data_IF_276937398440
#
_entry.id   IF_276937398440
#
_cell.length_a   1.000
_cell.length_b   1.000
_cell.length_c   1.000
_cell.angle_alpha   90.00
_cell.angle_beta   90.00
_cell.angle_gamma   90.00
#
_symmetry.space_group_name_H-M   'P 1'
#
loop_
_entity.id
_entity.type
_entity.pdbx_description
1 polymer ?
#
# COMPACT_ATOMS: atom_id res chain seq x y z
N UNK A 1 -3.81 -7.49 11.40
CA UNK A 1 -4.38 -8.21 10.80
C UNK A 1 -3.05 -8.74 9.67
N UNK A 2 -3.84 -10.27 8.81
CA UNK A 2 -2.91 -10.87 8.17
C UNK A 2 -3.84 -11.24 7.22
N UNK A 3 -4.10 -10.72 5.83
CA UNK A 3 -4.75 -11.88 4.77
C UNK A 3 -3.98 -12.19 3.77
N UNK A 4 -4.92 -12.92 2.94
CA UNK A 4 -4.42 -13.68 1.85
C UNK A 4 -5.25 -13.35 0.52
N UNK A 5 -5.35 -12.63 -0.20
CA UNK A 5 -6.42 -12.37 -1.13
C UNK A 5 -5.67 -12.90 -2.83
N UNK A 6 -6.65 -13.84 -3.18
CA UNK A 6 -6.76 -14.68 -4.57
C UNK A 6 -7.93 -14.31 -5.59
N UNK A 7 -7.43 -14.18 -6.89
CA UNK A 7 -8.25 -13.43 -7.92
C UNK A 7 -7.94 -14.50 -8.99
N UNK A 8 -8.69 -15.01 -9.88
CA UNK A 8 -8.79 -16.18 -10.93
C UNK A 8 -9.71 -14.81 -11.95
N UNK A 9 -9.35 -14.78 -12.95
CA UNK A 9 -10.04 -14.39 -14.56
C UNK A 9 -10.56 -16.08 -14.67
N UNK A 10 -12.06 -15.77 -14.84
CA UNK A 10 -12.85 -17.44 -15.55
C UNK A 10 -12.61 -17.25 -16.67
N UNK A 11 -12.60 -16.46 -17.61
CA UNK A 11 -12.24 -16.61 -18.99
C UNK A 11 -11.45 -15.53 -19.76
N UNK A 12 -10.16 -16.33 -19.57
CA UNK A 12 -8.78 -15.49 -19.10
C UNK A 12 -8.73 -15.47 -21.03
N UNK A 13 -8.24 -14.52 -21.73
CA UNK A 13 -7.34 -14.24 -23.39
C UNK A 13 -6.07 -13.33 -23.10
N UNK A 14 -5.50 -14.36 -23.68
CA UNK A 14 -4.08 -13.52 -23.89
C UNK A 14 -4.10 -12.23 -24.77
N UNK A 15 -5.45 -11.61 -24.52
CA UNK A 15 -4.98 -9.73 -25.49
C UNK A 15 -5.56 -8.71 -23.60
N UNK A 16 -5.92 -9.91 -22.62
CA UNK A 16 -5.99 -9.46 -21.58
C UNK A 16 -4.44 -9.06 -20.63
N UNK A 17 -4.16 -7.69 -20.61
CA UNK A 17 -3.27 -7.48 -19.94
C UNK A 17 -2.97 -8.01 -18.75
N UNK A 18 -3.92 -8.32 -17.72
CA UNK A 18 -3.29 -8.68 -16.19
C UNK A 18 -3.43 -10.28 -16.31
N UNK A 19 -2.59 -10.91 -15.37
CA UNK A 19 -2.73 -12.01 -15.18
C UNK A 19 -3.62 -12.83 -14.94
N UNK A 20 -3.64 -14.11 -15.64
CA UNK A 20 -5.20 -14.70 -15.58
C UNK A 20 -5.44 -14.57 -13.73
N UNK A 21 -4.14 -15.43 -12.72
CA UNK A 21 -4.36 -15.40 -11.50
C UNK A 21 -3.53 -14.49 -10.35
N UNK A 22 -3.76 -13.65 -9.84
CA UNK A 22 -2.87 -12.62 -9.08
C UNK A 22 -3.34 -12.90 -7.61
N UNK A 23 -2.60 -12.70 -6.67
CA UNK A 23 -2.39 -13.17 -5.49
C UNK A 23 -1.89 -12.33 -4.53
N UNK A 24 -2.26 -11.32 -3.95
CA UNK A 24 -1.95 -10.53 -2.87
C UNK A 24 -1.48 -10.84 -1.24
N UNK A 25 -0.46 -10.90 -0.40
CA UNK A 25 -0.66 -11.06 0.58
C UNK A 25 -0.77 -9.70 1.45
N UNK A 26 -1.50 -9.24 2.55
CA UNK A 26 -1.58 -8.32 3.10
C UNK A 26 -1.34 -8.53 4.54
N UNK A 27 -0.72 -7.29 5.22
CA UNK A 27 -0.16 -7.00 6.73
C UNK A 27 -0.80 -5.90 7.10
N UNK A 28 -1.24 -5.38 8.19
CA UNK A 28 -1.60 -4.24 8.53
C UNK A 28 -1.43 -4.39 10.10
N UNK A 29 -0.69 -3.96 10.60
CA UNK A 29 -0.27 -3.57 12.36
C UNK A 29 -0.54 -2.25 12.41
N UNK A 30 -1.24 -1.81 14.16
CA UNK A 30 -1.70 -0.51 14.64
C UNK A 30 -1.86 -0.78 15.56
N UNK A 31 -0.69 0.57 16.45
CA UNK A 31 -0.89 0.27 17.64
C UNK A 31 -0.90 1.69 18.31
N UNK A 32 -1.95 2.18 19.24
CA UNK A 32 -1.85 3.39 19.95
C UNK A 32 -0.79 3.27 20.94
N UNK A 33 -0.37 4.23 21.82
CA UNK A 33 0.54 4.91 22.71
C UNK A 33 -0.04 6.54 23.03
N UNK A 34 0.41 6.62 23.93
CA UNK A 34 0.24 7.94 25.15
C UNK A 34 -1.28 7.76 24.81
N UNK A 35 -2.29 7.29 25.68
CA UNK A 35 -3.74 7.26 25.62
C UNK A 35 -3.99 7.48 24.29
N UNK A 36 -4.00 7.10 23.28
CA UNK A 36 -4.29 7.01 22.10
C UNK A 36 -3.80 8.86 20.88
N UNK A 37 -3.00 9.65 21.52
CA UNK A 37 -2.57 10.48 21.18
C UNK A 37 -1.23 10.05 20.15
N UNK A 38 -0.49 8.67 20.62
CA UNK A 38 0.46 8.34 19.04
C UNK A 38 0.11 7.19 18.32
N UNK A 39 -0.19 7.14 17.17
CA UNK A 39 -0.38 6.01 16.99
C UNK A 39 0.41 5.42 15.82
N UNK A 40 1.34 4.96 15.75
CA UNK A 40 1.92 4.38 14.72
C UNK A 40 1.35 3.32 13.63
N UNK A 41 1.20 3.12 12.69
CA UNK A 41 0.51 2.14 11.66
C UNK A 41 1.82 1.75 10.44
N UNK A 42 1.83 0.38 10.26
CA UNK A 42 2.29 -0.47 9.13
C UNK A 42 1.48 -0.94 8.51
N UNK A 43 0.97 -0.84 6.61
CA UNK A 43 0.39 -1.59 5.94
C UNK A 43 1.73 -1.93 5.04
N UNK A 44 1.51 -3.15 4.74
CA UNK A 44 2.50 -3.74 3.82
C UNK A 44 1.64 -4.83 2.88
N UNK A 45 2.12 -4.68 1.37
CA UNK A 45 1.17 -5.26 0.26
C UNK A 45 2.70 -6.12 0.09
N UNK A 46 2.35 -7.66 -0.72
CA UNK A 46 3.07 -8.05 -1.38
C UNK A 46 2.27 -8.90 -2.37
N UNK A 47 2.49 -8.72 -3.78
CA UNK A 47 2.06 -9.04 -4.59
C UNK A 47 2.79 -10.06 -5.90
N UNK A 48 2.65 -11.54 -5.60
CA UNK A 48 3.49 -12.38 -5.62
C UNK A 48 4.00 -12.78 -7.01
N UNK A 49 2.64 -12.20 -7.59
CA UNK A 49 2.91 -12.79 -9.59
C UNK A 49 3.90 -11.63 -10.00
N UNK A 50 3.81 -10.72 -9.58
CA UNK A 50 4.74 -9.40 -10.30
C UNK A 50 5.99 -9.27 -9.27
N UNK A 51 5.82 -10.09 -8.01
CA UNK A 51 7.21 -9.68 -7.07
C UNK A 51 6.87 -8.15 -6.69
N UNK A 52 6.38 -7.56 -6.79
CA UNK A 52 5.74 -5.95 -6.36
C UNK A 52 5.51 -6.30 -4.66
N UNK A 53 6.59 -5.17 -3.71
CA UNK A 53 5.84 -4.53 -2.21
C UNK A 53 5.63 -3.40 -2.37
N UNK A 54 4.72 -3.11 -1.35
CA UNK A 54 4.01 -1.63 -1.09
C UNK A 54 4.32 -1.58 0.38
N UNK A 55 5.25 -0.83 1.08
CA UNK A 55 5.43 -0.45 2.67
C UNK A 55 5.06 0.78 2.45
N UNK A 56 3.54 1.12 3.64
CA UNK A 56 3.30 2.20 3.54
C UNK A 56 3.29 2.19 5.93
N UNK A 57 4.55 2.32 5.95
CA UNK A 57 4.91 3.06 7.26
C UNK A 57 3.68 4.65 7.58
N UNK A 58 2.83 4.81 8.51
CA UNK A 58 2.44 6.10 8.84
C UNK A 58 2.64 6.10 10.84
N UNK A 59 2.29 7.43 11.03
CA UNK A 59 2.17 7.86 12.14
C UNK A 59 1.29 9.04 12.30
N UNK A 60 0.31 8.80 13.29
CA UNK A 60 -0.93 9.89 13.82
C UNK A 60 -0.80 10.23 15.38
N UNK A 61 -0.20 11.81 15.45
CA UNK A 61 -0.35 12.27 16.55
C UNK A 61 -1.48 13.23 16.75
N UNK A 62 -2.02 12.94 17.87
CA UNK A 62 -3.23 14.00 18.15
C UNK A 62 -2.41 14.95 19.15
N UNK A 63 -2.31 16.17 18.58
CA UNK A 63 -1.93 17.54 19.71
C UNK A 63 -3.02 17.74 20.24
N UNK A 64 -4.53 17.84 20.48
CA UNK A 64 -5.59 18.15 20.58
C UNK A 64 -6.19 17.13 20.31
N UNK A 65 -7.52 17.82 20.73
CA UNK A 65 -8.88 16.59 20.67
C UNK A 65 -9.79 17.24 19.59
N UNK A 66 -8.99 18.78 19.07
CA UNK A 66 -9.63 19.24 17.58
C UNK A 66 -8.47 18.71 16.88
N UNK A 67 -7.17 18.58 16.68
CA UNK A 67 -6.39 18.42 15.92
C UNK A 67 -5.03 17.41 16.03
N UNK A 68 -4.89 16.69 15.04
CA UNK A 68 -4.28 15.48 14.27
C UNK A 68 -3.46 15.88 13.58
N UNK A 69 -2.38 15.74 13.38
CA UNK A 69 -1.14 15.24 12.64
C UNK A 69 -0.66 14.19 12.03
N UNK A 70 -0.75 13.51 10.68
CA UNK A 70 0.07 12.75 10.13
C UNK A 70 1.47 12.74 9.47
N UNK A 71 1.89 11.81 9.49
CA UNK A 71 3.13 11.40 8.37
C UNK A 71 3.58 10.10 8.27
N UNK A 72 3.44 9.72 6.61
CA UNK A 72 3.41 8.31 6.53
C UNK A 72 4.97 8.33 5.04
N UNK A 73 4.91 7.21 5.02
CA UNK A 73 5.55 7.13 3.64
C UNK A 73 5.45 5.74 2.93
N UNK A 74 5.20 6.06 1.67
CA UNK A 74 5.11 4.87 0.83
C UNK A 74 6.32 4.41 -0.12
N UNK A 75 6.76 3.01 0.69
CA UNK A 75 7.82 2.68 -0.34
C UNK A 75 7.66 1.54 -1.37
N UNK A 76 7.77 1.75 -2.55
CA UNK A 76 7.20 1.04 -3.63
C UNK A 76 8.60 0.56 -4.02
N UNK A 77 8.81 -1.01 -3.91
CA UNK A 77 9.86 -2.06 -4.26
C UNK A 77 9.73 -3.25 -4.90
N UNK A 78 9.89 -3.19 -6.31
CA UNK A 78 9.23 -4.17 -7.03
C UNK A 78 10.41 -3.95 -8.00
N UNK A 79 10.65 -5.04 -9.21
CA UNK A 79 11.40 -5.32 -10.53
C UNK A 79 10.79 -4.56 -11.47
N UNK A 80 11.20 -4.00 -12.70
CA UNK A 80 10.40 -3.41 -13.82
C UNK A 80 9.86 -4.67 -14.58
N UNK A 81 8.86 -5.05 -14.56
CA UNK A 81 8.01 -5.65 -15.58
C UNK A 81 8.25 -5.18 -17.02
N UNK A 82 8.92 -6.15 -17.67
CA UNK A 82 8.78 -6.82 -19.13
C UNK A 82 9.32 -5.43 -20.26
N UNK A 83 9.71 -5.45 -21.77
CA UNK A 83 9.62 -4.72 -22.46
C UNK A 83 8.39 -4.21 -23.59
N UNK A 84 7.32 -4.36 -22.85
CA UNK A 84 5.99 -4.23 -23.20
C UNK A 84 5.30 -3.43 -22.35
N UNK A 85 4.34 -2.07 -23.30
CA UNK A 85 3.65 -1.08 -22.57
C UNK A 85 2.50 -1.59 -22.01
N UNK A 86 2.30 -1.79 -20.89
CA UNK A 86 0.66 -1.87 -20.81
C UNK A 86 0.65 -2.74 -19.42
N UNK A 87 2.32 -3.79 -18.76
CA UNK A 87 2.44 -4.34 -18.03
C UNK A 87 1.53 -3.13 -16.14
N UNK A 88 0.26 -3.06 -15.48
CA UNK A 88 0.11 -2.43 -14.73
C UNK A 88 0.19 -3.40 -14.20
N UNK A 89 1.48 -2.71 -13.17
CA UNK A 89 1.89 -3.34 -11.96
C UNK A 89 0.85 -2.05 -11.27
N UNK A 90 0.22 -2.44 -9.96
CA UNK A 90 -0.62 -2.06 -9.23
C UNK A 90 -0.09 -0.53 -8.67
N UNK A 91 0.99 -0.67 -8.10
CA UNK A 91 2.01 0.84 -8.17
C UNK A 91 2.17 1.42 -9.37
N UNK A 92 0.44 2.01 -10.19
CA UNK A 92 0.41 2.07 -11.44
C UNK A 92 0.60 3.50 -12.20
N UNK A 93 1.95 3.99 -11.49
CA UNK A 93 2.71 5.59 -11.73
C UNK A 93 3.55 5.74 -11.18
N UNK A 94 4.23 4.95 -10.39
CA UNK A 94 5.38 5.22 -9.70
C UNK A 94 6.76 4.20 -9.82
N UNK A 95 7.18 4.50 -10.14
CA UNK A 95 8.43 3.26 -10.94
C UNK A 95 9.51 3.90 -10.00
N UNK A 96 10.02 3.06 -8.81
CA UNK A 96 10.90 3.30 -7.89
C UNK A 96 11.14 4.26 -7.32
N UNK A 97 9.69 4.74 -7.13
CA UNK A 97 9.59 6.08 -6.37
C UNK A 97 9.25 5.75 -4.77
N UNK A 98 9.54 6.80 -3.67
CA UNK A 98 9.23 6.61 -2.41
C UNK A 98 7.85 8.13 -2.70
N UNK A 99 6.81 8.01 -2.04
CA UNK A 99 6.27 9.22 -1.47
C UNK A 99 6.21 9.35 -0.36
N UNK A 100 6.15 10.68 -0.04
CA UNK A 100 5.90 11.32 1.59
C UNK A 100 4.69 11.60 1.52
N UNK A 101 4.29 11.45 2.77
CA UNK A 101 2.66 12.04 2.72
C UNK A 101 2.71 13.07 4.16
N UNK A 102 1.97 14.18 4.26
CA UNK A 102 1.73 14.72 6.13
C UNK A 102 0.40 15.49 5.74
N UNK A 103 -0.09 15.23 6.87
CA UNK A 103 -1.45 15.99 6.41
C UNK A 103 -1.50 16.67 7.82
N UNK A 104 -2.63 17.48 7.86
CA UNK A 104 -2.98 18.42 8.88
C UNK A 104 -4.81 18.21 9.04
N UNK A 105 -4.92 17.33 10.20
CA UNK A 105 -6.30 17.44 10.82
C UNK A 105 -7.14 18.25 11.46
N UNK A 106 -7.73 19.12 11.32
CA UNK A 106 -8.74 19.48 12.52
C UNK A 106 -10.14 19.53 12.03
N UNK A 107 -10.83 19.25 13.37
CA UNK A 107 -12.23 18.73 14.01
C UNK A 107 -12.85 19.45 14.06
N UNK A 108 -13.67 20.00 14.33
CA UNK A 108 -15.24 20.81 14.65
C UNK A 108 -16.27 20.15 15.83
#
# INVERSE_FOLDING_TARGET
SVQMQQQKILRYDSTIIQREYDTVLSFFGRKPFLNDRLVPSLLALYFMVDNDTLLRPKVEYNLTDHLKLSTGLDLMIGDIGGPLPGEFHFVGFFKNESRFEFDVTYSF
#
